data_IF_624495628048
#
_entry.id   IF_624495628048
#
_cell.length_a   1.000
_cell.length_b   1.000
_cell.length_c   1.000
_cell.angle_alpha   90.00
_cell.angle_beta   90.00
_cell.angle_gamma   90.00
#
_symmetry.space_group_name_H-M   'P 1'
#
loop_
_entity.id
_entity.type
_entity.pdbx_description
1 polymer ?
#
# COMPACT_ATOMS: atom_id res chain seq x y z
N UNK A 1 -5.65 2.12 -16.05
CA UNK A 1 -6.05 2.88 -14.81
C UNK A 1 -6.02 2.00 -13.55
N UNK A 2 -4.68 2.72 -12.91
CA UNK A 2 -4.03 1.87 -12.10
C UNK A 2 -4.65 1.91 -10.51
N UNK A 3 -5.97 1.15 -10.32
CA UNK A 3 -6.28 0.65 -9.24
C UNK A 3 -5.57 -0.28 -8.33
N UNK A 4 -5.74 -0.16 -6.86
CA UNK A 4 -4.93 -1.14 -6.17
C UNK A 4 -6.08 -2.02 -5.46
N UNK A 5 -5.95 -3.04 -5.15
CA UNK A 5 -6.99 -3.66 -4.49
C UNK A 5 -5.87 -4.13 -3.14
N UNK A 6 -6.54 -3.89 -2.12
CA UNK A 6 -5.84 -4.30 -0.45
C UNK A 6 -6.87 -5.67 0.03
N UNK A 7 -6.25 -6.78 0.35
CA UNK A 7 -7.09 -7.60 1.05
C UNK A 7 -6.31 -7.79 2.45
N UNK A 8 -7.18 -7.45 3.80
CA UNK A 8 -6.61 -7.84 5.18
C UNK A 8 -6.92 -8.93 4.99
N UNK A 9 -5.68 -9.22 6.42
CA UNK A 9 -6.46 -10.55 7.14
C UNK A 9 -7.28 -11.22 7.49
N UNK A 10 -8.41 -9.72 7.78
CA UNK A 10 -9.83 -9.85 8.47
C UNK A 10 -10.62 -10.66 7.16
N UNK A 11 -10.01 -10.50 5.88
CA UNK A 11 -10.63 -11.14 4.45
C UNK A 11 -11.85 -9.50 4.24
N UNK A 12 -11.62 -8.37 4.74
CA UNK A 12 -11.73 -7.26 3.81
C UNK A 12 -11.13 -6.91 2.66
N UNK A 13 -12.00 -6.74 1.81
CA UNK A 13 -11.21 -5.85 0.29
C UNK A 13 -11.42 -4.04 0.51
N UNK A 14 -10.24 -3.52 0.30
CA UNK A 14 -10.53 -2.00 0.20
C UNK A 14 -9.88 -1.53 -1.14
N UNK A 15 -10.52 -0.83 -2.23
CA UNK A 15 -10.28 -0.73 -3.62
C UNK A 15 -9.57 1.06 -3.22
N UNK A 16 -8.37 1.15 -3.61
CA UNK A 16 -7.86 2.40 -4.18
C UNK A 16 -7.90 2.88 -5.75
N UNK A 17 -8.76 3.64 -6.15
CA UNK A 17 -8.75 3.79 -7.56
C UNK A 17 -7.68 5.34 -8.19
N UNK A 18 -7.30 4.95 -8.91
CA UNK A 18 -5.92 6.52 -9.53
C UNK A 18 -5.18 6.27 -8.79
N UNK A 19 -4.60 5.35 -7.95
CA UNK A 19 -3.15 5.33 -6.98
C UNK A 19 -2.09 6.28 -8.09
N UNK A 20 -1.87 6.79 -6.81
CA UNK A 20 -0.68 8.04 -7.59
C UNK A 20 0.60 7.81 -6.72
N UNK A 21 0.00 7.31 -5.15
CA UNK A 21 1.57 7.06 -4.61
C UNK A 21 1.14 6.31 -3.50
N UNK A 22 2.62 5.52 -3.00
CA UNK A 22 2.38 4.90 -1.90
C UNK A 22 3.26 5.33 -1.35
N UNK A 23 3.08 5.07 -0.05
CA UNK A 23 3.74 5.97 0.99
C UNK A 23 4.23 4.44 2.42
N UNK A 24 5.15 4.38 2.92
CA UNK A 24 5.96 3.13 3.97
C UNK A 24 6.60 3.68 5.05
N UNK A 25 6.86 3.09 5.65
CA UNK A 25 8.03 3.53 6.51
C UNK A 25 9.66 2.41 5.72
N UNK A 26 10.34 2.83 5.87
CA UNK A 26 11.46 1.72 5.98
C UNK A 26 12.44 0.90 6.73
N UNK A 27 13.52 0.11 6.54
CA UNK A 27 14.00 -0.18 7.57
C UNK A 27 14.58 -0.10 8.52
N UNK A 28 15.21 1.46 8.38
CA UNK A 28 15.62 2.41 9.07
C UNK A 28 15.22 3.18 9.96
N UNK A 29 13.54 3.05 9.32
CA UNK A 29 12.35 4.36 10.13
C UNK A 29 12.42 5.52 8.82
N UNK A 30 12.89 5.69 8.13
CA UNK A 30 12.79 6.66 7.10
C UNK A 30 11.06 6.61 6.26
N UNK A 31 11.08 7.55 6.16
CA UNK A 31 9.47 7.54 5.09
C UNK A 31 10.02 7.70 3.28
N UNK A 32 9.49 6.62 2.77
CA UNK A 32 9.58 6.18 1.34
C UNK A 32 8.21 6.56 0.65
N UNK A 33 8.58 7.18 -0.55
CA UNK A 33 7.54 7.54 -1.48
C UNK A 33 7.89 6.38 -2.59
N UNK A 34 6.78 5.52 -3.06
CA UNK A 34 6.84 4.59 -3.91
C UNK A 34 5.79 5.52 -5.64
N UNK A 35 5.94 5.89 -6.53
CA UNK A 35 5.79 6.14 -7.54
C UNK A 35 5.22 5.25 -8.64
N UNK A 36 6.22 4.25 -9.06
CA UNK A 36 6.51 3.42 -9.84
C UNK A 36 5.71 2.21 -9.03
N UNK A 37 4.92 1.98 -9.18
CA UNK A 37 4.37 0.64 -8.42
C UNK A 37 4.92 -1.07 -8.68
N UNK A 38 5.33 -1.06 -9.93
CA UNK A 38 6.39 -2.41 -10.63
C UNK A 38 7.37 -2.46 -9.39
N UNK A 39 7.89 -1.26 -8.53
CA UNK A 39 8.59 -1.74 -7.67
C UNK A 39 8.60 -2.20 -6.12
N UNK A 40 7.09 -2.33 -6.07
CA UNK A 40 6.35 -1.86 -4.37
C UNK A 40 6.68 -3.69 -4.27
N UNK A 41 7.26 -3.54 -3.03
CA UNK A 41 7.04 -4.74 -2.61
C UNK A 41 6.27 -4.69 -0.85
N UNK A 42 5.83 -5.57 0.14
CA UNK A 42 5.31 -5.44 0.69
C UNK A 42 6.19 -5.64 2.34
N UNK A 43 7.61 -6.71 1.83
CA UNK A 43 8.37 -7.05 2.78
C UNK A 43 9.40 -5.90 3.17
N UNK A 44 9.16 -4.51 1.89
CA UNK A 44 9.91 -3.49 2.06
C UNK A 44 9.47 -2.30 3.06
N UNK A 45 8.68 -2.79 3.47
CA UNK A 45 7.35 -2.09 3.87
C UNK A 45 7.62 -1.99 5.83
N UNK A 46 7.60 -1.37 6.52
CA UNK A 46 7.61 -1.73 8.27
C UNK A 46 6.71 -0.34 8.98
N UNK A 47 5.71 -1.05 9.44
CA UNK A 47 4.75 -0.42 10.63
C UNK A 47 3.49 -0.01 9.36
N UNK A 48 3.39 1.11 9.32
CA UNK A 48 2.47 1.80 8.47
C UNK A 48 2.22 1.94 6.50
N UNK A 49 1.35 1.45 5.94
CA UNK A 49 1.49 1.78 4.58
C UNK A 49 0.23 2.55 4.26
N UNK A 50 0.50 3.73 3.51
CA UNK A 50 -0.95 4.34 2.79
C UNK A 50 -0.77 4.17 1.40
N UNK A 51 -1.88 4.41 1.14
CA UNK A 51 -2.19 3.68 -0.69
C UNK A 51 -3.05 5.45 -0.98
N UNK A 52 -2.34 5.99 -2.03
CA UNK A 52 -3.24 7.33 -2.18
C UNK A 52 -3.30 7.63 -3.28
N UNK A 53 -4.82 7.39 -3.84
CA UNK A 53 -5.25 7.84 -5.02
C UNK A 53 -5.93 8.67 -4.78
N UNK A 54 -7.78 8.38 -5.33
CA UNK A 54 -9.11 9.39 -5.45
C UNK A 54 -9.03 9.14 -3.90
N UNK A 55 -9.05 8.19 -3.40
CA UNK A 55 -9.00 8.01 -1.31
C UNK A 55 -7.67 7.84 -0.76
N UNK A 56 -7.54 8.41 0.40
CA UNK A 56 -6.45 7.58 1.21
C UNK A 56 -6.63 6.50 1.71
N UNK A 57 -6.19 5.78 1.59
CA UNK A 57 -6.13 4.19 2.92
C UNK A 57 -5.00 4.01 3.40
N UNK A 58 -5.01 3.91 4.58
CA UNK A 58 -3.67 3.32 6.00
C UNK A 58 -4.12 2.39 6.71
N UNK A 59 -3.07 1.72 6.61
CA UNK A 59 -3.23 0.27 7.22
C UNK A 59 -1.93 0.28 7.36
N UNK A 60 -1.59 -1.00 8.92
CA UNK A 60 -0.75 -1.64 9.36
C UNK A 60 0.02 -2.56 8.71
N UNK A 61 1.15 -2.87 8.19
CA UNK A 61 1.43 -3.68 7.31
C UNK A 61 1.39 -5.19 7.52
N UNK A 62 1.22 -5.28 8.75
CA UNK A 62 1.18 -6.69 9.76
C UNK A 62 -0.56 -7.42 9.36
N UNK A 63 -1.31 -6.12 8.75
CA UNK A 63 -2.60 -6.54 8.66
C UNK A 63 -3.06 -6.39 7.13
N UNK A 64 -1.99 -5.99 6.87
CA UNK A 64 -2.02 -6.82 4.79
C UNK A 64 -2.12 -8.23 4.60
N UNK A 65 -3.02 -9.07 3.90
CA UNK A 65 -2.63 -9.75 3.76
C UNK A 65 -2.30 -10.57 1.93
N UNK A 66 -2.90 -9.34 0.80
CA UNK A 66 -2.41 -9.31 -0.13
C UNK A 66 -2.86 -7.63 -0.76
N UNK A 67 -1.76 -7.37 -2.01
CA UNK A 67 -2.19 -6.09 -2.57
C UNK A 67 -2.15 -6.55 -3.81
N UNK A 68 -2.78 -6.38 -4.79
CA UNK A 68 -3.29 -6.59 -6.43
C UNK A 68 -3.38 -5.16 -6.87
N UNK A 69 -2.19 -4.87 -7.94
CA UNK A 69 -2.59 -3.66 -8.88
C UNK A 69 -3.16 -4.58 -10.23
N UNK A 70 -3.43 -3.14 -10.68
CA UNK A 70 -4.93 -3.28 -11.99
C UNK A 70 -4.89 -2.30 -12.81
#
# INVERSE_FOLDING_TARGET
MNTVVITTKSHDSISVSNLKKIQTMDIMGEKISITNFADFSLNDANGEVKFIGDTIFSIDRRDIMSVLFK
#
